data_IF_709621504682
#
_entry.id   IF_709621504682
#
_cell.length_a   1.000
_cell.length_b   1.000
_cell.length_c   1.000
_cell.angle_alpha   90.00
_cell.angle_beta   90.00
_cell.angle_gamma   90.00
#
_symmetry.space_group_name_H-M   'P 1'
#
loop_
_entity.id
_entity.type
_entity.pdbx_description
1 polymer ?
#
# COMPACT_ATOMS: atom_id res chain seq x y z
N UNK A 1 21.73 22.41 -34.22
CA UNK A 1 22.88 21.36 -34.02
C UNK A 1 22.84 21.05 -32.33
N UNK A 2 22.22 19.35 -32.31
CA UNK A 2 22.77 18.85 -31.77
C UNK A 2 22.30 17.29 -31.98
N UNK A 3 23.09 16.25 -32.56
CA UNK A 3 22.87 14.83 -32.56
C UNK A 3 22.33 14.32 -31.24
N UNK A 4 21.75 13.41 -31.09
CA UNK A 4 22.02 11.74 -31.98
C UNK A 4 20.66 11.15 -31.94
N UNK A 5 20.32 10.73 -33.20
CA UNK A 5 19.73 10.11 -33.88
C UNK A 5 21.07 8.98 -34.10
N UNK A 6 20.58 8.15 -33.45
CA UNK A 6 21.18 6.33 -33.77
C UNK A 6 19.92 5.20 -33.12
N UNK A 7 19.19 4.56 -33.64
CA UNK A 7 19.01 3.10 -33.52
C UNK A 7 17.46 3.09 -33.66
N UNK A 8 16.78 3.51 -34.78
CA UNK A 8 15.62 3.11 -34.85
C UNK A 8 16.23 1.99 -36.26
N UNK A 9 15.93 1.19 -35.91
CA UNK A 9 15.27 0.03 -36.34
C UNK A 9 15.76 -1.77 -36.47
N UNK A 10 14.74 -2.59 -36.01
CA UNK A 10 14.99 -4.16 -36.17
C UNK A 10 15.85 -5.33 -35.80
N UNK A 11 15.67 -5.41 -34.46
CA UNK A 11 15.97 -6.61 -33.46
C UNK A 11 14.42 -6.96 -33.03
N UNK A 12 13.81 -8.03 -33.46
CA UNK A 12 12.39 -8.39 -32.84
C UNK A 12 12.36 -8.96 -31.46
N UNK A 13 10.94 -8.34 -31.47
CA UNK A 13 9.92 -9.08 -30.25
C UNK A 13 10.50 -9.48 -28.65
N UNK A 14 9.63 -8.43 -27.58
CA UNK A 14 9.39 -8.66 -26.41
C UNK A 14 10.57 -7.56 -25.62
N UNK A 15 11.12 -6.73 -26.16
CA UNK A 15 12.50 -6.23 -25.21
C UNK A 15 12.04 -4.67 -24.71
N UNK A 16 11.04 -4.14 -25.16
CA UNK A 16 10.77 -2.93 -24.66
C UNK A 16 9.25 -2.63 -23.84
N UNK A 17 8.57 -3.28 -24.45
CA UNK A 17 7.21 -2.76 -23.44
C UNK A 17 7.25 -3.73 -22.02
N UNK A 18 7.54 -4.97 -21.64
CA UNK A 18 7.72 -6.08 -21.11
C UNK A 18 8.44 -5.99 -19.86
N UNK A 19 9.54 -4.89 -19.17
CA UNK A 19 9.86 -4.80 -18.18
C UNK A 19 9.08 -4.04 -16.96
N UNK A 20 8.18 -2.70 -17.28
CA UNK A 20 7.64 -2.06 -16.63
C UNK A 20 5.92 -3.02 -16.60
N UNK A 21 5.79 -4.10 -17.54
CA UNK A 21 4.68 -4.70 -16.91
C UNK A 21 5.15 -6.03 -16.49
N UNK A 22 5.89 -6.19 -16.56
CA UNK A 22 6.41 -7.81 -15.55
C UNK A 22 6.36 -7.28 -13.85
N UNK A 23 7.03 -5.94 -13.85
CA UNK A 23 7.47 -5.65 -12.46
C UNK A 23 6.12 -5.74 -11.76
N UNK A 24 4.94 -5.37 -12.66
CA UNK A 24 3.50 -4.46 -11.92
C UNK A 24 2.87 -5.85 -12.19
N UNK A 25 3.12 -7.03 -12.55
CA UNK A 25 2.32 -8.69 -12.72
C UNK A 25 3.43 -9.75 -11.71
N UNK A 26 4.44 -9.65 -11.13
CA UNK A 26 4.74 -10.03 -10.28
C UNK A 26 4.13 -9.29 -8.82
N UNK A 27 4.19 -8.05 -8.76
CA UNK A 27 3.59 -7.27 -7.68
C UNK A 27 1.97 -7.58 -7.38
N UNK A 28 1.23 -7.64 -8.65
CA UNK A 28 -0.18 -8.34 -8.13
C UNK A 28 -0.09 -9.63 -8.09
N UNK A 29 0.63 -10.19 -8.38
CA UNK A 29 0.43 -11.66 -7.84
C UNK A 29 0.95 -12.02 -6.69
N UNK A 30 1.88 -11.39 -6.51
CA UNK A 30 2.68 -11.44 -4.32
C UNK A 30 1.27 -10.64 -3.52
N UNK A 31 0.86 -9.88 -4.13
CA UNK A 31 -0.47 -9.34 -3.69
C UNK A 31 -1.60 -10.18 -3.72
N UNK A 32 -2.31 -10.97 -4.36
CA UNK A 32 -3.04 -11.91 -4.39
C UNK A 32 -2.91 -13.09 -3.75
N UNK A 33 -1.61 -13.57 -3.96
CA UNK A 33 -1.04 -14.28 -2.81
C UNK A 33 -1.46 -14.28 -1.42
N UNK A 34 -0.70 -13.19 -1.12
CA UNK A 34 -0.82 -12.42 0.44
C UNK A 34 -2.14 -12.39 1.18
N UNK A 35 -3.35 -12.31 -0.05
CA UNK A 35 -4.42 -11.84 0.52
C UNK A 35 -4.79 -13.29 1.17
N UNK A 36 -5.02 -14.74 0.50
CA UNK A 36 -4.86 -16.18 1.07
C UNK A 36 -4.10 -16.40 2.47
N UNK A 37 -2.98 -15.70 2.89
CA UNK A 37 -2.31 -16.22 3.44
C UNK A 37 -2.00 -15.95 5.04
N UNK A 38 -1.44 -16.74 5.79
CA UNK A 38 -1.71 -16.23 7.09
C UNK A 38 -0.76 -14.59 7.17
N UNK A 39 -1.23 -14.42 8.46
CA UNK A 39 -0.12 -13.01 8.83
C UNK A 39 1.15 -12.63 8.93
N UNK A 40 1.45 -13.53 9.36
CA UNK A 40 3.39 -13.98 9.09
C UNK A 40 3.79 -14.42 7.78
N UNK A 41 3.09 -15.13 6.73
CA UNK A 41 3.72 -15.28 5.54
C UNK A 41 3.11 -13.60 4.50
N UNK A 42 2.13 -13.55 4.85
CA UNK A 42 1.42 -12.70 4.33
C UNK A 42 2.64 -11.26 4.52
N UNK A 43 3.02 -10.86 5.52
CA UNK A 43 3.86 -9.96 5.58
C UNK A 43 5.55 -10.32 4.91
N UNK A 44 5.90 -11.21 4.87
CA UNK A 44 6.87 -11.61 3.66
C UNK A 44 6.45 -11.45 2.24
N UNK A 45 5.11 -12.12 1.83
CA UNK A 45 4.99 -11.89 0.57
C UNK A 45 4.40 -10.29 0.44
N UNK A 46 4.48 -9.54 1.21
CA UNK A 46 3.71 -8.33 0.67
C UNK A 46 5.51 -7.78 0.63
N UNK A 47 6.76 -7.95 1.11
CA UNK A 47 8.06 -7.64 1.07
C UNK A 47 8.02 -7.80 -0.36
N UNK A 48 7.96 -8.75 -1.02
CA UNK A 48 8.55 -9.36 -2.68
C UNK A 48 7.71 -7.91 -3.43
N UNK A 49 6.52 -8.23 -2.95
CA UNK A 49 5.10 -7.17 -3.87
C UNK A 49 6.03 -5.73 -3.60
N UNK A 50 6.12 -4.93 -2.58
CA UNK A 50 6.76 -3.68 -2.39
C UNK A 50 7.93 -3.53 -3.26
N UNK A 51 8.81 -4.83 -3.05
CA UNK A 51 10.50 -4.34 -3.95
C UNK A 51 9.71 -4.93 -5.18
N UNK A 52 8.64 -4.96 -5.42
CA UNK A 52 9.01 -5.03 -7.06
C UNK A 52 8.52 -4.12 -7.63
N UNK A 53 7.07 -3.48 -6.69
CA UNK A 53 6.07 -2.02 -7.19
C UNK A 53 5.56 -1.80 -5.91
N UNK A 54 6.20 -0.97 -5.03
CA UNK A 54 5.57 0.07 -4.29
C UNK A 54 3.82 0.24 -4.61
N UNK A 55 3.27 0.08 -3.91
CA UNK A 55 1.50 0.39 -3.79
C UNK A 55 1.19 0.19 -2.45
N UNK A 56 0.14 1.61 -2.29
CA UNK A 56 -1.03 1.95 -1.44
C UNK A 56 -1.51 0.41 -0.66
N UNK A 57 -1.94 -0.18 -1.96
CA UNK A 57 -2.79 -1.33 -1.04
C UNK A 57 -1.83 -2.91 -0.38
N UNK A 58 -0.52 -2.85 -1.27
CA UNK A 58 0.29 -3.43 -0.68
C UNK A 58 1.18 -2.84 1.04
N UNK A 59 1.34 -1.63 1.05
CA UNK A 59 1.93 -1.41 2.43
C UNK A 59 0.90 -1.21 3.24
N UNK A 60 -0.57 -0.72 3.02
CA UNK A 60 -1.72 -0.91 3.87
C UNK A 60 -2.09 -2.67 4.54
N UNK A 61 -2.22 -3.61 3.29
CA UNK A 61 -1.72 -4.45 3.51
C UNK A 61 -1.18 -5.30 4.72
N UNK A 62 -0.08 -4.47 4.62
CA UNK A 62 1.43 -5.23 5.29
C UNK A 62 1.19 -4.64 6.65
N UNK A 63 0.54 -3.45 6.93
CA UNK A 63 0.64 -2.33 8.29
C UNK A 63 -0.97 -3.54 8.87
N UNK A 64 -1.74 -3.57 8.11
CA UNK A 64 -2.86 -5.17 8.71
C UNK A 64 -2.18 -6.39 9.37
N UNK A 65 -1.31 -6.87 8.23
CA UNK A 65 -0.87 -8.03 8.30
C UNK A 65 0.27 -8.38 9.83
N UNK A 66 0.87 -7.17 10.39
CA UNK A 66 1.97 -6.85 11.18
C UNK A 66 0.53 -6.52 12.80
N UNK A 67 -0.52 -5.86 12.02
CA UNK A 67 -1.63 -5.03 13.31
C UNK A 67 -2.01 -6.59 13.66
N UNK A 68 -2.49 -7.64 12.88
CA UNK A 68 -3.00 -9.16 13.10
C UNK A 68 -1.83 -10.01 14.11
N UNK A 69 -0.41 -9.62 13.81
CA UNK A 69 0.48 -10.49 14.70
C UNK A 69 0.73 -9.33 15.98
N UNK A 70 -0.03 -8.53 16.20
CA UNK A 70 0.34 -7.63 17.12
C UNK A 70 1.55 -6.74 17.29
N UNK A 71 2.21 -6.70 16.39
CA UNK A 71 3.54 -5.77 15.88
C UNK A 71 3.05 -3.98 15.54
N UNK A 72 2.54 -3.92 16.86
CA UNK A 72 1.80 -2.44 16.58
C UNK A 72 2.94 -1.54 15.58
N UNK A 73 4.21 -1.25 16.17
CA UNK A 73 5.12 -0.35 15.83
C UNK A 73 5.03 -0.79 14.41
N UNK A 74 5.63 -1.76 13.67
CA UNK A 74 5.70 -2.15 12.35
C UNK A 74 4.55 -2.03 11.51
N UNK A 75 3.28 -1.85 11.95
CA UNK A 75 1.96 -1.91 11.56
C UNK A 75 1.97 -0.49 10.95
N UNK A 76 2.08 0.46 12.31
CA UNK A 76 1.95 1.83 12.14
C UNK A 76 3.08 2.52 11.31
N UNK A 77 4.13 2.34 11.08
CA UNK A 77 5.15 1.95 9.85
C UNK A 77 4.34 2.07 8.87
N UNK A 78 4.37 1.04 8.33
CA UNK A 78 3.93 0.64 7.17
C UNK A 78 2.13 0.93 6.74
N UNK A 79 1.62 1.37 7.65
CA UNK A 79 0.20 2.61 6.92
C UNK A 79 1.07 3.81 6.85
N UNK A 80 1.67 4.24 7.53
CA UNK A 80 3.26 5.67 7.28
C UNK A 80 2.96 5.32 5.78
N UNK A 81 3.52 4.65 5.35
CA UNK A 81 4.14 4.16 4.25
C UNK A 81 3.23 4.29 2.85
N UNK A 82 1.93 3.41 3.46
CA UNK A 82 0.48 3.91 2.52
C UNK A 82 0.22 4.74 2.25
N UNK A 83 0.26 5.71 3.61
CA UNK A 83 -0.70 7.14 3.72
C UNK A 83 0.90 8.17 2.42
N UNK A 84 2.07 8.12 2.89
CA UNK A 84 2.69 8.43 1.92
C UNK A 84 2.89 8.41 0.28
N UNK A 85 2.35 7.12 -0.26
CA UNK A 85 1.75 7.26 -1.37
C UNK A 85 0.56 6.94 -2.12
N UNK A 86 -0.30 7.66 -1.28
CA UNK A 86 -1.73 7.95 -1.41
C UNK A 86 -1.71 9.36 -2.15
N UNK A 87 -2.14 8.43 -3.51
CA UNK A 87 -2.91 9.44 -4.81
C UNK A 87 -4.18 10.26 -4.23
N UNK A 88 -4.65 9.75 -3.36
CA UNK A 88 -5.92 10.65 -3.07
C UNK A 88 -6.25 10.69 -1.89
N UNK A 89 -6.69 11.82 -1.58
CA UNK A 89 -7.40 12.28 0.10
C UNK A 89 -8.28 11.23 0.73
N UNK A 90 -8.87 10.24 -0.12
CA UNK A 90 -9.80 9.23 0.68
C UNK A 90 -8.72 7.98 1.04
N UNK A 91 -7.82 7.68 0.42
CA UNK A 91 -6.90 6.39 0.47
C UNK A 91 -5.58 6.89 1.57
N UNK A 92 -5.52 7.92 2.16
CA UNK A 92 -4.69 9.12 2.67
C UNK A 92 -5.68 8.90 4.36
N UNK A 93 -6.90 9.25 4.08
CA UNK A 93 -8.11 8.96 5.10
C UNK A 93 -8.02 7.46 5.18
N UNK A 94 -8.28 6.89 5.23
CA UNK A 94 -8.14 5.46 5.40
C UNK A 94 -7.00 4.52 6.06
N UNK A 95 -5.78 5.36 5.65
CA UNK A 95 -4.76 5.10 6.23
C UNK A 95 -4.51 5.39 7.62
N UNK A 96 -5.17 6.88 7.80
CA UNK A 96 -4.82 7.60 9.33
C UNK A 96 -6.26 6.69 9.84
N UNK A 97 -7.30 5.78 9.33
CA UNK A 97 -7.80 5.66 10.69
C UNK A 97 -7.81 4.19 10.73
N UNK A 98 -6.60 3.50 9.77
CA UNK A 98 -6.38 2.19 10.67
C UNK A 98 -4.82 2.98 11.49
N UNK A 99 -4.30 3.55 11.22
CA UNK A 99 -3.08 4.08 12.27
C UNK A 99 -3.64 4.50 13.64
N UNK A 100 -5.36 5.23 13.79
CA UNK A 100 -6.17 5.49 14.93
C UNK A 100 -6.29 4.06 15.26
N UNK A 101 -6.73 2.86 15.16
CA UNK A 101 -7.04 2.08 15.42
C UNK A 101 -6.11 1.02 16.21
N UNK A 102 -4.82 1.20 15.55
CA UNK A 102 -3.73 0.56 16.34
C UNK A 102 -3.46 1.29 17.62
N UNK A 103 -3.80 2.23 17.48
CA UNK A 103 -3.45 3.31 18.86
C UNK A 103 -4.82 2.72 19.91
N UNK A 104 -5.98 2.59 19.15
CA UNK A 104 -6.75 2.43 20.14
C UNK A 104 -6.68 1.16 21.13
N UNK A 105 -6.02 0.16 20.44
CA UNK A 105 -5.51 -1.12 20.49
C UNK A 105 -4.37 -1.36 21.69
N UNK A 106 -3.61 0.10 21.41
CA UNK A 106 -2.75 -0.08 22.52
C UNK A 106 -3.23 0.94 24.11
N UNK A 107 -4.40 1.35 24.00
CA UNK A 107 -5.11 1.80 24.72
C UNK A 107 -4.96 3.79 24.99
N UNK A 108 -4.17 3.83 23.66
CA UNK A 108 -3.54 5.49 23.70
C UNK A 108 -5.18 6.03 22.89
N UNK A 109 -5.63 6.31 23.74
CA UNK A 109 -7.47 7.04 23.38
C UNK A 109 -6.79 8.22 22.70
N UNK A 110 -5.81 9.01 23.36
CA UNK A 110 -5.85 10.62 22.80
C UNK A 110 -5.09 10.81 21.71
N UNK A 111 -4.19 9.67 20.79
CA UNK A 111 -3.64 9.78 20.15
C UNK A 111 -4.76 9.18 19.09
N UNK A 112 -5.32 7.95 19.23
CA UNK A 112 -6.70 7.31 18.47
C UNK A 112 -7.53 8.28 18.17
N UNK A 113 -7.91 9.38 18.93
CA UNK A 113 -8.93 9.82 18.67
C UNK A 113 -8.44 11.19 17.83
N UNK A 114 -7.35 11.86 18.12
CA UNK A 114 -7.03 12.78 17.20
C UNK A 114 -6.79 12.20 15.91
N UNK A 115 -6.42 11.36 15.35
CA UNK A 115 -5.84 10.77 13.94
C UNK A 115 -7.23 10.43 13.45
N UNK A 116 -8.32 9.53 14.46
CA UNK A 116 -9.54 9.42 13.36
C UNK A 116 -10.56 10.59 13.29
N UNK A 117 -10.41 12.05 14.21
CA UNK A 117 -10.90 13.19 13.86
C UNK A 117 -10.42 13.78 12.26
N UNK A 118 -8.56 13.53 12.43
CA UNK A 118 -8.02 13.55 10.97
C UNK A 118 -8.94 12.90 9.86
N UNK A 119 -8.60 11.77 9.90
CA UNK A 119 -9.20 10.79 9.24
C UNK A 119 -10.49 11.44 8.57
N UNK A 120 -11.56 11.29 9.37
CA UNK A 120 -12.70 12.16 9.05
C UNK A 120 -12.86 13.06 8.12
N UNK A 121 -12.03 13.88 8.24
CA UNK A 121 -12.09 15.10 7.59
C UNK A 121 -11.02 15.30 6.33
N UNK A 122 -10.39 14.00 6.40
CA UNK A 122 -9.55 13.60 4.94
C UNK A 122 -10.62 12.09 3.83
N UNK A 123 -11.75 11.73 4.61
CA UNK A 123 -12.68 10.54 3.91
C UNK A 123 -13.39 11.57 3.42
N UNK A 124 -13.28 11.50 1.75
CA UNK A 124 -14.69 11.76 0.96
C UNK A 124 -15.62 10.57 0.84
N UNK A 125 -16.82 11.13 2.42
CA UNK A 125 -17.41 10.24 2.82
C UNK A 125 -18.67 9.72 1.59
N UNK A 126 -18.75 10.47 0.45
CA UNK A 126 -19.29 9.56 -0.74
C UNK A 126 -18.52 8.78 -1.71
N UNK A 127 -17.27 8.25 -1.32
CA UNK A 127 -16.62 7.40 -1.89
C UNK A 127 -16.35 6.11 -1.06
N UNK A 128 -17.11 6.09 -0.02
CA UNK A 128 -16.78 4.89 0.93
C UNK A 128 -17.49 4.16 0.95
N UNK A 129 -16.87 2.27 0.45
CA UNK A 129 -16.92 1.38 -0.14
C UNK A 129 -18.61 1.24 1.56
N UNK A 130 -19.65 1.07 1.08
CA UNK A 130 -20.99 0.78 1.91
C UNK A 130 -21.15 -0.31 2.97
N UNK A 131 -19.62 -1.03 2.96
CA UNK A 131 -19.40 -2.33 3.99
C UNK A 131 -18.63 -1.48 4.97
N UNK A 132 -18.42 0.08 5.00
CA UNK A 132 -17.54 0.57 6.05
C UNK A 132 -18.41 1.87 7.01
N UNK A 133 -19.90 1.98 6.41
CA UNK A 133 -20.96 2.83 6.92
C UNK A 133 -21.95 1.65 7.61
#
# INVERSE_FOLDING_TARGET
>A
MRRVLTGLLLGLSCGWVNAYACDRAAAVFALEKARSLAPAERSTALEESIAACPSYQAWLMKGGAHFALKQYEEAIQALRQARQIADELHLAGLALARIAQVYAYQDDFAVAQNLADKAYKELDWDKIPGWLT
#
